data_IF_672209675525
#
_entry.id   IF_672209675525
#
_cell.length_a   1.000
_cell.length_b   1.000
_cell.length_c   1.000
_cell.angle_alpha   90.00
_cell.angle_beta   90.00
_cell.angle_gamma   90.00
#
_symmetry.space_group_name_H-M   'P 1'
#
loop_
_entity.id
_entity.type
_entity.pdbx_description
1 polymer ?
#
# COMPACT_ATOMS: atom_id res chain seq x y z
N UNK A 1 19.86 0.29 -6.20
CA UNK A 1 18.70 0.62 -7.10
C UNK A 1 18.66 -0.62 -8.21
N UNK A 2 19.78 -0.61 -8.72
CA UNK A 2 19.98 -2.14 -9.46
C UNK A 2 19.19 -3.63 -9.00
N UNK A 3 19.47 -3.78 -7.65
CA UNK A 3 18.88 -4.95 -6.98
C UNK A 3 17.19 -5.07 -6.98
N UNK A 4 16.48 -3.61 -6.87
CA UNK A 4 14.96 -3.50 -6.39
C UNK A 4 14.45 -3.85 -8.09
N UNK A 5 15.36 -3.58 -9.54
CA UNK A 5 14.95 -4.06 -10.70
C UNK A 5 14.53 -5.30 -10.94
N UNK A 6 16.18 -6.05 -10.21
CA UNK A 6 15.75 -7.22 -10.96
C UNK A 6 14.73 -8.04 -9.23
N UNK A 7 14.46 -7.33 -8.01
CA UNK A 7 13.68 -7.97 -7.27
C UNK A 7 11.97 -7.76 -8.32
N UNK A 8 11.87 -7.00 -8.77
CA UNK A 8 10.42 -6.33 -9.70
C UNK A 8 10.36 -7.60 -10.85
N UNK A 9 11.48 -8.18 -10.84
CA UNK A 9 11.75 -9.14 -12.31
C UNK A 9 11.21 -10.67 -11.80
N UNK A 10 11.45 -11.12 -10.47
CA UNK A 10 12.48 -11.64 -10.19
C UNK A 10 11.22 -12.71 -8.67
N UNK A 11 10.43 -11.53 -8.53
CA UNK A 11 9.52 -12.03 -7.06
C UNK A 11 8.26 -12.20 -8.03
N UNK A 12 7.39 -13.49 -7.04
CA UNK A 12 6.40 -14.00 -7.63
C UNK A 12 5.39 -13.53 -7.70
N UNK A 13 4.68 -12.75 -7.02
CA UNK A 13 3.36 -11.92 -6.96
C UNK A 13 3.95 -10.25 -6.60
N UNK A 14 2.62 -9.64 -7.15
CA UNK A 14 2.63 -8.27 -6.98
C UNK A 14 2.91 -7.62 -5.75
N UNK A 15 2.41 -8.36 -4.15
CA UNK A 15 2.82 -7.42 -3.62
C UNK A 15 4.23 -7.75 -3.38
N UNK A 16 4.59 -9.01 -3.09
CA UNK A 16 5.97 -8.94 -2.92
C UNK A 16 6.68 -8.16 -3.51
N UNK A 17 6.48 -7.60 -4.67
CA UNK A 17 7.26 -6.67 -6.09
C UNK A 17 7.34 -5.11 -5.49
N UNK A 18 5.99 -5.45 -4.37
CA UNK A 18 5.80 -3.67 -4.15
C UNK A 18 6.68 -3.18 -3.04
N UNK A 19 7.44 -4.55 -2.52
CA UNK A 19 8.61 -4.43 -1.16
C UNK A 19 9.65 -4.25 -1.66
N UNK A 20 10.21 -4.77 -3.17
CA UNK A 20 11.48 -4.38 -3.39
C UNK A 20 12.16 -3.32 -3.69
N UNK A 21 10.94 -2.76 -4.07
CA UNK A 21 11.74 -0.81 -4.58
C UNK A 21 11.24 -0.02 -3.35
N UNK A 22 10.41 -0.53 -2.05
CA UNK A 22 10.33 0.39 -1.00
C UNK A 22 11.77 0.33 -0.28
N UNK A 23 11.86 -0.76 0.08
CA UNK A 23 13.15 -1.44 0.95
C UNK A 23 14.60 -0.80 -0.16
N UNK A 24 14.47 -1.17 -1.28
CA UNK A 24 15.39 -0.18 -1.81
C UNK A 24 15.88 1.09 -2.23
N UNK A 25 14.84 1.74 -1.98
CA UNK A 25 14.59 3.13 -1.80
C UNK A 25 15.09 4.16 -0.30
N UNK A 26 14.85 3.25 0.75
CA UNK A 26 15.18 3.75 1.97
C UNK A 26 16.73 3.54 2.19
N UNK A 27 17.22 2.46 1.72
CA UNK A 27 18.36 1.87 2.08
C UNK A 27 19.26 2.83 1.32
N UNK A 28 19.02 2.97 -0.20
CA UNK A 28 19.73 3.55 -1.21
C UNK A 28 19.59 5.27 -0.76
N UNK A 29 18.86 5.89 -0.31
CA UNK A 29 18.30 7.03 -0.10
C UNK A 29 19.35 7.42 1.43
N UNK A 30 19.37 6.95 2.25
CA UNK A 30 19.77 6.84 3.59
C UNK A 30 21.30 6.99 3.27
N UNK A 31 22.04 6.21 2.35
CA UNK A 31 23.54 6.10 1.88
C UNK A 31 23.68 7.29 0.91
N UNK A 32 22.82 7.89 0.20
CA UNK A 32 22.82 8.81 -0.80
C UNK A 32 23.49 10.48 0.48
N UNK A 33 22.06 10.20 1.48
CA UNK A 33 22.44 11.66 2.30
C UNK A 33 23.86 11.43 2.86
N UNK A 34 24.35 9.94 3.50
CA UNK A 34 25.78 10.06 3.91
C UNK A 34 27.11 10.66 2.79
N UNK A 35 26.53 9.98 1.77
CA UNK A 35 27.22 10.34 0.41
C UNK A 35 26.96 12.08 0.19
N UNK A 36 26.01 12.51 0.34
CA UNK A 36 26.00 13.57 -0.11
C UNK A 36 26.74 14.77 1.28
N UNK A 37 26.28 14.34 2.33
CA UNK A 37 27.25 15.08 3.56
C UNK A 37 28.76 14.93 4.06
N UNK A 38 29.19 13.92 3.17
CA UNK A 38 30.70 13.54 2.84
C UNK A 38 31.42 14.21 2.20
N UNK A 39 30.51 14.53 0.69
CA UNK A 39 31.29 15.36 -0.81
C UNK A 39 31.39 16.78 -0.39
N UNK A 40 29.89 17.26 -0.28
CA UNK A 40 29.56 18.65 0.00
C UNK A 40 29.46 19.18 1.01
N UNK A 41 30.05 19.32 2.22
CA UNK A 41 29.42 20.14 3.40
C UNK A 41 28.87 21.32 3.22
N UNK A 42 28.03 21.61 2.50
CA UNK A 42 27.08 23.23 2.25
C UNK A 42 26.13 22.66 3.10
N UNK A 43 25.86 23.57 3.84
CA UNK A 43 24.22 23.23 4.60
C UNK A 43 22.81 23.87 3.55
N UNK A 44 22.72 24.47 2.41
CA UNK A 44 21.86 24.68 1.64
C UNK A 44 21.72 23.22 0.78
N UNK A 45 23.19 22.58 0.06
CA UNK A 45 22.80 21.34 -0.52
C UNK A 45 22.51 20.36 0.56
N UNK A 46 22.95 20.37 1.55
CA UNK A 46 22.60 18.95 2.69
C UNK A 46 20.91 19.31 2.98
N UNK A 47 20.32 20.34 2.95
CA UNK A 47 19.06 20.54 3.23
C UNK A 47 18.33 20.14 2.11
N UNK A 48 18.33 20.75 0.84
CA UNK A 48 17.83 20.27 -0.31
C UNK A 48 17.68 18.81 -0.87
N UNK A 49 18.83 18.59 -0.52
CA UNK A 49 19.08 16.64 -0.64
C UNK A 49 18.06 16.00 0.45
N UNK A 50 17.79 16.64 1.96
CA UNK A 50 17.34 15.85 2.82
C UNK A 50 15.78 16.18 2.66
N UNK A 51 15.42 17.16 2.21
CA UNK A 51 13.87 17.68 1.60
C UNK A 51 13.28 16.66 0.38
N UNK A 52 14.09 16.51 -0.35
CA UNK A 52 13.78 15.70 -1.74
C UNK A 52 13.95 13.98 -1.38
N UNK A 53 14.51 13.69 0.25
CA UNK A 53 14.70 12.60 0.60
C UNK A 53 13.33 12.24 1.12
N UNK A 54 13.32 13.33 2.16
CA UNK A 54 11.52 13.14 3.13
C UNK A 54 10.54 12.80 2.15
N UNK A 55 10.64 13.96 1.33
CA UNK A 55 9.51 14.06 -0.05
C UNK A 55 9.08 12.61 -0.53
N UNK A 56 9.98 11.90 -1.19
CA UNK A 56 10.31 10.67 -1.21
C UNK A 56 9.78 9.75 -0.71
N UNK A 57 10.35 9.70 0.49
CA UNK A 57 10.08 8.53 1.30
C UNK A 57 8.69 8.92 2.09
N UNK A 58 7.89 10.23 1.79
CA UNK A 58 6.88 9.87 2.58
C UNK A 58 5.33 9.48 1.15
N UNK A 59 6.19 9.80 -0.29
CA UNK A 59 5.05 9.80 -1.45
C UNK A 59 5.12 8.19 -2.49
N UNK A 60 6.36 7.35 -1.53
CA UNK A 60 6.75 6.15 -2.09
C UNK A 60 5.57 5.11 -0.87
N UNK A 61 5.59 4.99 0.11
CA UNK A 61 4.45 4.46 0.85
C UNK A 61 3.15 4.57 0.64
N UNK A 62 2.82 5.67 0.46
CA UNK A 62 1.42 6.40 0.06
C UNK A 62 1.21 5.30 -0.97
N UNK A 63 1.72 6.05 -2.23
CA UNK A 63 1.92 5.06 -3.99
C UNK A 63 1.80 3.70 -3.52
N UNK A 64 2.24 3.18 -2.58
CA UNK A 64 2.52 2.12 -2.46
C UNK A 64 1.12 1.27 -1.94
N UNK A 65 0.50 2.11 -0.95
CA UNK A 65 -0.49 1.77 -0.66
C UNK A 65 -1.67 1.86 -1.25
N UNK A 66 -1.82 2.65 -2.16
CA UNK A 66 -3.08 3.07 -2.92
C UNK A 66 -2.85 2.03 -3.97
N UNK A 67 -1.32 1.30 -4.02
CA UNK A 67 -1.43 0.60 -5.49
C UNK A 67 -1.91 -0.71 -5.05
N UNK A 68 -1.30 -1.71 -3.95
CA UNK A 68 -1.77 -2.27 -2.86
C UNK A 68 -3.05 -2.75 -3.11
N UNK A 69 -3.96 -1.96 -2.29
CA UNK A 69 -5.31 -1.90 -2.49
C UNK A 69 -6.09 -1.78 -3.53
N UNK A 70 -5.92 -0.91 -4.50
CA UNK A 70 -6.04 -0.90 -6.14
C UNK A 70 -5.66 -2.59 -6.63
N UNK A 71 -4.66 -3.15 -6.47
CA UNK A 71 -4.79 -4.36 -6.56
C UNK A 71 -5.44 -5.47 -5.78
N UNK A 72 -6.17 -5.36 -4.68
CA UNK A 72 -6.63 -5.80 -3.92
C UNK A 72 -7.87 -5.93 -4.65
N UNK A 73 -8.48 -4.98 -5.33
CA UNK A 73 -10.18 -4.89 -6.00
C UNK A 73 -9.85 -5.52 -7.21
N UNK A 74 -8.80 -5.16 -7.59
CA UNK A 74 -8.96 -5.88 -8.73
C UNK A 74 -8.60 -7.33 -8.96
N UNK A 75 -8.58 -7.90 -7.56
CA UNK A 75 -8.22 -9.99 -7.59
C UNK A 75 -6.97 -10.07 -8.01
N UNK A 76 -6.09 -9.56 -8.38
CA UNK A 76 -4.67 -9.40 -9.23
C UNK A 76 -4.10 -11.01 -8.29
N UNK A 77 -3.63 -11.81 -8.74
CA UNK A 77 -3.33 -12.90 -8.43
C UNK A 77 -2.16 -12.83 -7.41
N UNK A 78 -2.30 -13.64 -6.38
CA UNK A 78 -1.26 -13.55 -5.27
C UNK A 78 -0.31 -15.30 -5.61
N UNK A 79 0.82 -14.82 -5.15
CA UNK A 79 1.52 -16.42 -5.36
C UNK A 79 1.29 -17.82 -4.51
N UNK A 80 1.48 -18.49 -5.21
CA UNK A 80 0.61 -19.96 -4.90
C UNK A 80 1.66 -20.02 -2.97
N UNK A 81 2.75 -19.48 -2.52
CA UNK A 81 3.17 -19.55 -1.14
C UNK A 81 2.56 -18.48 -0.48
N UNK A 82 1.17 -17.74 -0.59
CA UNK A 82 0.76 -17.04 -0.13
C UNK A 82 -1.01 -17.80 0.32
N UNK A 83 -0.10 -18.01 1.53
CA UNK A 83 -1.16 -18.82 1.69
C UNK A 83 -2.06 -18.56 3.28
N UNK A 84 -2.05 -17.20 3.22
CA UNK A 84 -3.29 -16.27 4.25
C UNK A 84 -3.62 -15.63 4.07
N UNK A 85 -4.82 -15.04 4.09
CA UNK A 85 -5.41 -13.78 3.96
C UNK A 85 -6.27 -13.47 4.72
N UNK A 86 -5.90 -12.77 5.80
CA UNK A 86 -6.82 -12.88 6.89
C UNK A 86 -8.29 -11.71 6.23
N UNK A 87 -7.57 -11.15 5.74
CA UNK A 87 -8.49 -9.41 4.62
C UNK A 87 -9.67 -10.04 4.17
N UNK A 88 -9.60 -11.50 3.33
CA UNK A 88 -10.65 -12.08 2.89
C UNK A 88 -11.68 -11.84 3.65
N UNK A 89 -11.95 -12.05 4.63
CA UNK A 89 -13.05 -12.75 5.26
C UNK A 89 -13.89 -11.07 5.78
N UNK A 90 -13.35 -9.97 5.79
CA UNK A 90 -13.31 -8.67 6.21
C UNK A 90 -14.20 -8.48 4.99
N UNK A 91 -13.58 -8.79 3.84
CA UNK A 91 -13.84 -8.18 2.30
C UNK A 91 -15.54 -8.77 1.84
N UNK A 92 -15.47 -9.98 2.39
CA UNK A 92 -16.76 -10.66 2.10
C UNK A 92 -18.03 -10.55 3.18
N UNK A 93 -17.40 -10.49 3.89
CA UNK A 93 -18.77 -9.58 5.01
C UNK A 93 -19.44 -8.09 4.79
N UNK A 94 -18.58 -7.50 4.16
CA UNK A 94 -18.88 -5.84 3.35
C UNK A 94 -19.12 -6.18 1.68
N UNK A 95 -19.16 -7.20 1.50
CA UNK A 95 -19.46 -7.39 0.28
C UNK A 95 -21.08 -8.00 0.19
N UNK A 96 -21.58 -8.70 1.34
CA UNK A 96 -22.46 -9.43 1.94
C UNK A 96 -23.49 -8.30 2.08
N UNK A 97 -23.11 -7.65 3.04
CA UNK A 97 -23.92 -6.71 3.49
C UNK A 97 -24.34 -5.81 2.38
N UNK A 98 -23.71 -4.86 1.49
CA UNK A 98 -23.76 -4.21 0.87
C UNK A 98 -24.56 -4.92 -0.59
N UNK A 99 -24.90 -6.22 -0.57
CA UNK A 99 -25.30 -6.92 -1.75
C UNK A 99 -27.23 -7.10 -0.77
N UNK A 100 -26.63 -7.07 0.70
CA UNK A 100 -28.09 -7.20 1.32
C UNK A 100 -28.94 -5.92 1.24
N UNK A 101 -29.98 -5.60 0.60
CA UNK A 101 -30.81 -4.28 0.71
C UNK A 101 -31.04 -3.85 2.04
N UNK A 102 -30.64 -2.65 2.47
CA UNK A 102 -30.55 -2.43 3.62
C UNK A 102 -32.48 -1.84 3.66
N UNK A 103 -33.27 -2.72 3.10
CA UNK A 103 -34.79 -2.36 3.39
C UNK A 103 -35.24 -2.99 4.16
N UNK A 104 -35.27 -4.66 3.93
CA UNK A 104 -36.14 -5.66 4.73
C UNK A 104 -36.61 -5.26 6.68
N UNK A 105 -36.18 -4.53 7.08
CA UNK A 105 -36.01 -4.60 8.78
C UNK A 105 -37.00 -3.31 9.11
N UNK A 106 -36.82 -1.93 8.15
CA UNK A 106 -37.89 -1.30 8.64
C UNK A 106 -39.36 -0.70 7.81
N UNK A 107 -39.49 -2.18 7.67
CA UNK A 107 -41.15 -2.19 7.01
C UNK A 107 -41.92 -2.77 8.45
N UNK A 108 -41.45 -3.82 9.30
CA UNK A 108 -41.41 -4.58 10.63
C UNK A 108 -42.56 -4.04 11.54
N UNK A 109 -41.63 -2.74 11.83
CA UNK A 109 -42.13 -1.70 12.95
C UNK A 109 -42.72 -0.34 13.03
N UNK A 110 -44.27 -0.52 12.01
CA UNK A 110 -45.25 0.37 13.17
C UNK A 110 -46.57 -0.59 13.13
N UNK A 111 -47.04 -0.79 14.57
CA UNK A 111 -48.15 -0.93 15.21
C UNK A 111 -49.52 -0.09 14.89
N UNK A 112 -48.79 1.12 14.50
CA UNK A 112 -49.65 2.29 14.85
C UNK A 112 -50.91 3.21 13.57
N UNK A 113 -50.93 1.85 13.21
CA UNK A 113 -51.67 1.56 11.45
C UNK A 113 -53.11 0.15 11.80
N UNK A 114 -53.37 -0.60 12.80
CA UNK A 114 -54.18 -1.59 13.01
C UNK A 114 -54.73 -1.51 14.25
N UNK A 115 -55.21 -0.35 14.40
CA UNK A 115 -56.42 -0.12 15.78
C UNK A 115 -56.14 0.36 17.51
#
# INVERSE_FOLDING_TARGET
MFVSSLGLIRLPDFYSRLHAPTKAATLGLFFLLIAVALAVPEAVMVTKALLVVAFIAATAPVGAHILARAAYRNDVPRSDETELDEYAPVVQRRRKRVAEPTHASDLEHDPSEAR
#
